data_IF_319792251804
#
_entry.id   IF_319792251804
#
_cell.length_a   1.000
_cell.length_b   1.000
_cell.length_c   1.000
_cell.angle_alpha   90.00
_cell.angle_beta   90.00
_cell.angle_gamma   90.00
#
_symmetry.space_group_name_H-M   'P 1'
#
loop_
_entity.id
_entity.type
_entity.pdbx_description
1 polymer ?
#
# COMPACT_ATOMS: atom_id res chain seq x y z
N UNK A 1 0.15 -9.58 -7.41
CA UNK A 1 -0.46 -9.46 -6.52
C UNK A 1 0.59 -9.57 -5.29
N UNK A 2 0.31 -8.69 -4.30
CA UNK A 2 0.99 -8.14 -3.12
C UNK A 2 1.32 -9.34 -1.77
N UNK A 3 1.46 -10.79 -2.09
CA UNK A 3 0.93 -12.06 -1.20
C UNK A 3 2.17 -12.04 -0.36
N UNK A 4 3.14 -11.67 -0.55
CA UNK A 4 4.75 -12.05 0.23
C UNK A 4 4.43 -10.39 0.85
N UNK A 5 3.71 -9.59 0.31
CA UNK A 5 3.73 -8.31 1.55
C UNK A 5 2.76 -8.77 2.59
N UNK A 6 1.59 -8.94 2.42
CA UNK A 6 0.65 -9.41 3.39
C UNK A 6 1.05 -10.90 4.10
N UNK A 7 2.21 -11.55 3.64
CA UNK A 7 2.45 -12.56 4.65
C UNK A 7 3.28 -12.12 5.20
N UNK A 8 4.49 -11.42 5.30
CA UNK A 8 5.18 -10.80 5.88
C UNK A 8 4.26 -10.17 6.97
N UNK A 9 3.88 -9.10 6.70
CA UNK A 9 2.17 -8.34 7.94
C UNK A 9 2.28 -9.55 8.21
N UNK A 10 1.35 -10.51 7.79
CA UNK A 10 0.77 -11.18 8.94
C UNK A 10 1.15 -12.15 9.75
N UNK A 11 2.50 -12.53 9.42
CA UNK A 11 3.26 -13.65 10.11
C UNK A 11 4.34 -12.59 10.99
N UNK A 12 4.30 -11.47 11.42
CA UNK A 12 4.90 -11.00 12.02
C UNK A 12 6.52 -10.68 11.77
N UNK A 13 6.86 -11.12 10.42
CA UNK A 13 8.35 -10.88 10.39
C UNK A 13 8.46 -9.39 9.88
N UNK A 14 7.51 -8.60 9.59
CA UNK A 14 7.88 -6.96 9.57
C UNK A 14 6.88 -6.06 10.44
N UNK A 15 6.95 -4.97 11.01
CA UNK A 15 5.80 -3.94 11.45
C UNK A 15 4.98 -4.00 10.81
N UNK A 16 5.46 -3.65 9.54
CA UNK A 16 4.07 -3.01 8.61
C UNK A 16 4.92 -3.25 6.94
N UNK A 17 4.57 -3.50 5.85
CA UNK A 17 4.97 -3.50 4.70
C UNK A 17 4.40 -2.63 3.73
N UNK A 18 4.86 -2.73 2.08
CA UNK A 18 4.41 -1.87 1.30
C UNK A 18 4.29 -3.00 -0.04
N UNK A 19 2.90 -2.88 0.07
CA UNK A 19 2.66 -3.78 -1.88
C UNK A 19 2.15 -2.58 -2.55
N UNK A 20 1.85 -3.16 -3.80
CA UNK A 20 1.10 -2.56 -4.83
C UNK A 20 -0.13 -3.01 -5.83
N UNK A 21 -0.88 -2.12 -6.10
CA UNK A 21 -2.14 -2.89 -6.80
C UNK A 21 -2.41 -1.97 -8.05
N UNK A 22 -2.69 -2.94 -8.95
CA UNK A 22 -3.03 -2.28 -10.03
C UNK A 22 -5.34 -2.60 -10.37
N UNK A 23 -4.93 -4.01 -9.42
CA UNK A 23 -6.61 -4.58 -9.58
C UNK A 23 -6.42 -5.61 -8.68
N UNK A 24 -6.84 -5.24 -7.36
CA UNK A 24 -7.12 -6.01 -6.50
C UNK A 24 -5.80 -6.71 -5.61
N UNK A 25 -4.41 -6.39 -5.98
CA UNK A 25 -3.28 -6.72 -5.78
C UNK A 25 -2.93 -6.45 -3.88
N UNK A 26 -3.61 -5.50 -3.76
CA UNK A 26 -3.61 -4.90 -2.30
C UNK A 26 -4.59 -5.91 -1.31
N UNK A 27 -5.68 -5.64 -1.62
CA UNK A 27 -6.64 -5.97 -0.94
C UNK A 27 -7.24 -7.21 -0.92
N UNK A 28 -7.13 -7.97 -2.32
CA UNK A 28 -7.30 -9.51 -2.16
C UNK A 28 -6.24 -9.85 -1.30
N UNK A 29 -4.94 -10.14 -1.77
CA UNK A 29 -3.41 -10.66 -0.49
C UNK A 29 -3.57 -10.36 1.34
N UNK A 30 -4.74 -9.30 1.48
CA UNK A 30 -4.65 -8.66 3.07
C UNK A 30 -5.74 -9.73 3.04
N UNK A 31 -6.95 -9.65 2.58
CA UNK A 31 -8.00 -10.55 2.97
C UNK A 31 -8.25 -11.66 3.12
N UNK A 32 -6.38 -12.68 2.35
CA UNK A 32 -6.32 -13.60 2.21
C UNK A 32 -5.35 -14.06 3.46
N UNK A 33 -4.95 -13.11 3.89
CA UNK A 33 -4.17 -13.09 4.98
C UNK A 33 -4.48 -12.67 6.64
N UNK A 34 -5.86 -12.37 6.00
CA UNK A 34 -6.01 -11.73 8.07
C UNK A 34 -5.03 -10.06 8.16
N UNK A 35 -4.68 -9.43 6.86
CA UNK A 35 -3.69 -8.22 7.02
C UNK A 35 -4.63 -7.18 6.52
N UNK A 36 -4.51 -6.20 7.31
CA UNK A 36 -4.98 -4.52 6.74
C UNK A 36 -4.38 -3.90 5.89
N UNK A 37 -4.75 -3.74 4.52
CA UNK A 37 -4.57 -2.97 3.30
C UNK A 37 -5.48 -1.30 2.93
N UNK A 38 -4.19 -0.72 2.68
CA UNK A 38 -5.68 0.55 2.33
C UNK A 38 -4.80 0.77 0.93
N UNK A 39 -5.61 1.18 -0.24
CA UNK A 39 -5.37 1.68 -1.63
C UNK A 39 -5.91 2.90 -1.84
N UNK A 40 -4.62 3.24 -1.71
CA UNK A 40 -4.81 5.04 -1.52
C UNK A 40 -5.56 5.52 -3.25
N UNK A 41 -6.04 6.98 -2.85
CA UNK A 41 -6.53 7.51 -4.15
C UNK A 41 -5.55 7.44 -5.22
N UNK A 42 -5.61 7.59 -6.56
CA UNK A 42 -4.69 7.50 -7.15
C UNK A 42 -3.71 8.89 -7.20
N UNK A 43 -2.31 8.85 -7.28
CA UNK A 43 -1.28 9.25 -7.66
C UNK A 43 -0.79 10.37 -6.01
N UNK A 44 -1.70 10.20 -4.70
CA UNK A 44 -1.61 10.57 -3.53
C UNK A 44 -0.20 10.01 -2.72
N UNK A 45 0.02 8.73 -3.74
CA UNK A 45 1.72 8.06 -3.12
C UNK A 45 2.07 7.87 -4.57
N UNK A 46 3.37 8.42 -4.29
CA UNK A 46 4.39 8.68 -6.06
C UNK A 46 4.48 6.70 -6.10
N UNK A 47 4.36 6.87 -7.36
CA UNK A 47 4.89 5.58 -8.22
C UNK A 47 5.95 5.37 -8.92
N UNK A 48 7.01 6.21 -8.56
CA UNK A 48 8.70 6.21 -8.52
C UNK A 48 9.04 4.62 -7.99
N UNK A 49 9.94 3.99 -8.76
CA UNK A 49 10.71 2.93 -8.33
C UNK A 49 9.43 1.97 -8.11
N UNK A 50 8.13 1.74 -8.89
CA UNK A 50 6.97 0.91 -8.87
C UNK A 50 7.25 0.43 -10.53
N UNK A 51 7.26 -1.16 -10.34
CA UNK A 51 7.79 -1.32 -11.90
C UNK A 51 6.20 -1.14 -12.16
N UNK A 52 5.89 -0.71 -13.47
CA UNK A 52 4.66 -0.41 -13.99
C UNK A 52 3.43 -1.64 -14.47
N UNK A 53 2.37 -1.94 -14.16
CA UNK A 53 1.51 -2.59 -14.82
C UNK A 53 0.69 -1.87 -15.66
N UNK A 54 0.22 -0.59 -15.32
CA UNK A 54 -0.43 0.25 -16.38
C UNK A 54 -0.80 1.76 -14.78
N UNK A 55 0.41 2.47 -15.50
CA UNK A 55 0.75 3.85 -14.67
C UNK A 55 -0.57 4.50 -14.04
N UNK A 56 -1.40 4.69 -15.07
CA UNK A 56 -2.53 5.34 -14.46
C UNK A 56 -3.32 4.41 -13.35
N UNK A 57 -3.20 3.36 -13.34
CA UNK A 57 -4.32 2.68 -12.64
C UNK A 57 -3.26 1.98 -11.14
N UNK A 58 -1.64 2.39 -11.39
CA UNK A 58 -1.11 1.53 -10.29
C UNK A 58 -1.10 2.17 -9.52
N UNK A 59 -1.00 1.57 -7.90
CA UNK A 59 -1.14 2.52 -6.69
C UNK A 59 -0.14 1.55 -6.00
N UNK A 60 0.66 1.95 -5.03
CA UNK A 60 1.57 1.40 -4.15
C UNK A 60 0.28 1.82 -2.50
N UNK A 61 0.74 1.11 -1.64
CA UNK A 61 -0.06 1.17 -0.63
C UNK A 61 0.26 0.68 0.70
N UNK A 62 0.28 0.75 1.88
CA UNK A 62 0.50 0.23 3.19
C UNK A 62 0.02 -1.03 3.35
N UNK A 63 0.53 -2.33 4.37
CA UNK A 63 -0.14 -3.41 4.69
C UNK A 63 0.26 -3.45 5.82
N UNK A 64 -0.39 -3.92 7.12
CA UNK A 64 -0.15 -3.51 8.13
C UNK A 64 -1.13 -4.97 8.83
N UNK A 65 -1.04 -5.50 10.54
CA UNK A 65 -1.84 -5.66 10.99
C UNK A 65 -3.47 -5.06 11.85
N UNK A 66 -2.79 -3.84 11.70
CA UNK A 66 -4.37 -3.22 12.39
C UNK A 66 -3.88 -1.89 11.15
N UNK A 67 -5.23 -1.41 11.15
CA UNK A 67 -5.46 0.02 10.70
C UNK A 67 -4.85 1.23 11.24
N UNK A 68 -4.02 1.30 12.59
CA UNK A 68 -3.25 2.09 13.01
C UNK A 68 -2.00 2.50 12.31
N UNK A 69 -1.46 0.92 12.35
CA UNK A 69 -0.27 1.00 11.88
C UNK A 69 -0.18 1.32 10.07
N UNK A 70 -1.32 1.08 9.30
CA UNK A 70 -1.46 1.25 7.67
C UNK A 70 -1.64 2.48 7.51
N UNK A 71 -2.35 2.89 8.49
CA UNK A 71 -2.81 5.06 8.39
C UNK A 71 -0.93 5.22 8.52
N UNK A 72 -0.52 5.13 9.61
CA UNK A 72 0.46 5.66 10.08
C UNK A 72 1.44 5.54 8.62
N UNK A 73 1.88 4.33 8.63
CA UNK A 73 2.81 4.15 7.42
C UNK A 73 2.34 5.05 5.63
N UNK A 74 0.95 4.95 5.82
CA UNK A 74 0.31 5.99 4.44
C UNK A 74 0.59 6.90 4.53
N UNK A 75 0.27 7.60 6.11
CA UNK A 75 1.03 9.44 6.21
C UNK A 75 2.43 9.51 5.75
N UNK A 76 3.62 8.11 5.83
CA UNK A 76 4.74 8.64 5.75
C UNK A 76 4.78 8.08 4.37
N UNK A 77 4.41 7.81 3.63
CA UNK A 77 4.62 7.07 2.10
C UNK A 77 3.60 8.53 0.88
N UNK A 78 2.28 9.23 1.53
CA UNK A 78 2.46 10.61 0.88
C UNK A 78 3.68 11.62 1.45
N UNK A 79 3.43 11.77 2.15
CA UNK A 79 4.51 13.33 2.73
C UNK A 79 6.20 12.66 1.76
N UNK A 80 6.44 11.35 1.37
CA UNK A 80 7.61 11.65 0.33
C UNK A 80 7.05 11.50 -0.87
N UNK A 81 5.68 12.27 -1.25
CA UNK A 81 5.64 12.70 -2.99
C UNK A 81 6.17 14.10 -3.03
N UNK A 82 6.78 14.32 -4.17
CA UNK A 82 7.40 15.40 -4.69
C UNK A 82 6.24 16.66 -5.12
N UNK A 83 4.89 15.97 -5.11
CA UNK A 83 3.69 16.97 -5.38
C UNK A 83 2.82 16.99 -4.23
N UNK A 84 2.09 17.57 -3.80
CA UNK A 84 1.29 17.74 -2.47
C UNK A 84 -0.04 17.15 -2.91
N UNK A 85 -0.81 16.26 -2.32
CA UNK A 85 -1.84 15.86 -1.96
C UNK A 85 -2.85 17.02 -2.52
N UNK A 86 -3.92 16.58 -3.46
CA UNK A 86 -5.07 17.48 -3.35
C UNK A 86 -5.70 17.83 -2.12
N UNK A 87 -6.22 19.30 -1.93
CA UNK A 87 -6.53 20.10 -0.58
C UNK A 87 -7.85 19.59 0.17
N UNK A 88 -8.74 18.29 -0.51
CA UNK A 88 -9.45 17.70 0.21
C UNK A 88 -9.32 16.38 0.19
#
# INVERSE_FOLDING_TARGET
SSSGSAVAAAANFAVVTVGSETQGSLLRPANNNQAVALKPTHELVSGDYIIPLMPFQDNAGPMARNVTDAVILLSAMASSTTTPPPAD
#
